data_IF_720661927239
#
_entry.id   IF_720661927239
#
_cell.length_a   1.000
_cell.length_b   1.000
_cell.length_c   1.000
_cell.angle_alpha   90.00
_cell.angle_beta   90.00
_cell.angle_gamma   90.00
#
_symmetry.space_group_name_H-M   'P 1'
#
loop_
_entity.id
_entity.type
_entity.pdbx_description
1 polymer ?
#
# COMPACT_ATOMS: atom_id res chain seq x y z
N UNK A 1 8.78 0.38 -5.30
CA UNK A 1 8.53 1.15 -3.92
C UNK A 1 9.88 0.91 -2.70
N UNK A 2 10.28 1.79 -1.84
CA UNK A 2 11.34 0.70 -1.09
C UNK A 2 10.89 1.99 0.10
N UNK A 3 11.07 1.20 1.24
CA UNK A 3 10.92 1.45 2.03
C UNK A 3 12.15 0.86 3.44
N UNK A 4 12.78 1.70 4.16
CA UNK A 4 13.77 0.81 5.09
C UNK A 4 13.63 1.52 6.55
N UNK A 5 13.53 1.30 7.72
CA UNK A 5 13.69 2.05 9.06
C UNK A 5 15.18 2.13 9.13
N UNK A 6 15.97 3.74 9.28
CA UNK A 6 17.37 3.98 9.81
C UNK A 6 17.69 3.26 10.76
N UNK A 7 16.85 3.78 11.91
CA UNK A 7 17.55 3.43 13.05
C UNK A 7 17.27 1.70 13.78
N UNK A 8 17.41 0.66 12.97
CA UNK A 8 16.60 -0.30 12.92
C UNK A 8 17.39 -1.50 12.42
N UNK A 9 17.90 -2.46 12.23
CA UNK A 9 18.46 -3.81 11.65
C UNK A 9 17.73 -5.18 12.17
N UNK A 10 17.95 -6.03 11.17
CA UNK A 10 17.73 -7.65 11.57
C UNK A 10 18.46 -7.93 12.14
N UNK A 11 17.85 -9.27 12.35
CA UNK A 11 18.66 -10.16 13.55
C UNK A 11 19.98 -10.47 12.87
N UNK A 12 20.35 -10.60 12.01
CA UNK A 12 21.95 -10.67 11.28
C UNK A 12 22.21 -9.50 10.92
N UNK A 13 22.04 -8.18 11.99
CA UNK A 13 22.88 -7.14 11.78
C UNK A 13 22.94 -6.34 10.13
N UNK A 14 21.61 -6.07 9.28
CA UNK A 14 21.20 -6.35 8.26
C UNK A 14 20.52 -4.87 8.56
N UNK A 15 20.71 -3.62 7.17
CA UNK A 15 19.35 -2.94 7.63
C UNK A 15 17.86 -3.27 7.50
N UNK A 16 16.58 -3.09 7.82
CA UNK A 16 15.87 -2.99 8.20
C UNK A 16 15.04 -2.62 7.17
N UNK A 17 14.52 -3.40 6.49
CA UNK A 17 13.48 -2.74 5.20
C UNK A 17 12.24 -3.53 5.65
N UNK A 18 10.98 -3.02 5.32
CA UNK A 18 9.85 -3.54 5.38
C UNK A 18 9.22 -3.73 3.99
N UNK A 19 9.41 -3.15 3.06
CA UNK A 19 9.69 -3.62 1.77
C UNK A 19 10.27 -3.17 0.73
N UNK A 20 10.78 -3.61 -0.69
CA UNK A 20 11.16 -2.97 -1.63
C UNK A 20 10.39 -3.17 -2.78
N UNK A 21 10.68 -3.33 -4.47
CA UNK A 21 10.06 -3.16 -5.72
C UNK A 21 10.01 -4.43 -6.16
N UNK A 22 10.82 -5.26 -5.62
CA UNK A 22 10.28 -7.03 -5.95
C UNK A 22 9.62 -7.47 -4.93
N UNK A 23 8.97 -6.94 -3.74
CA UNK A 23 8.30 -8.30 -3.15
C UNK A 23 7.00 -6.73 -2.66
N UNK A 24 6.71 -5.59 -3.13
CA UNK A 24 5.64 -4.98 -2.74
C UNK A 24 5.24 -4.59 -4.33
N UNK A 25 3.87 -4.30 -4.34
CA UNK A 25 3.06 -3.69 -5.49
C UNK A 25 2.19 -3.04 -4.81
N UNK A 26 2.25 -1.57 -5.00
CA UNK A 26 0.95 -0.13 -4.50
C UNK A 26 0.74 -0.34 -6.05
N UNK A 27 -0.72 -0.17 -6.29
CA UNK A 27 -0.86 0.04 -7.77
C UNK A 27 -2.31 0.42 -7.60
N UNK A 28 -2.84 1.71 -8.89
CA UNK A 28 -3.80 1.92 -8.76
C UNK A 28 -4.36 1.63 -10.25
N UNK A 29 -5.69 1.23 -10.59
CA UNK A 29 -6.56 0.76 -12.15
C UNK A 29 -7.29 2.33 -12.67
N UNK A 30 -7.05 2.85 -13.15
CA UNK A 30 -7.72 3.76 -13.96
C UNK A 30 -8.24 2.99 -15.28
N UNK A 31 -9.22 3.78 -15.54
CA UNK A 31 -10.24 3.21 -16.77
C UNK A 31 -10.19 4.38 -17.75
N UNK A 32 -9.68 4.92 -19.14
CA UNK A 32 -9.62 5.97 -19.71
C UNK A 32 -11.01 6.11 -20.57
N UNK A 33 -10.77 6.93 -20.93
CA UNK A 33 -12.40 7.56 -21.75
C UNK A 33 -12.31 6.65 -23.07
N UNK A 34 -11.44 5.84 -23.50
CA UNK A 34 -11.69 5.01 -24.64
C UNK A 34 -11.95 3.45 -24.15
N UNK A 35 -12.40 3.38 -22.72
CA UNK A 35 -12.30 2.07 -22.33
C UNK A 35 -11.36 1.21 -22.11
N UNK A 36 -9.94 1.87 -22.07
CA UNK A 36 -8.92 0.83 -21.91
C UNK A 36 -8.68 0.89 -20.17
N UNK A 37 -8.32 -0.14 -19.48
CA UNK A 37 -7.59 -0.41 -18.37
C UNK A 37 -6.15 0.12 -18.32
N UNK A 38 -5.71 0.63 -16.97
CA UNK A 38 -4.32 0.99 -16.87
C UNK A 38 -4.11 0.77 -15.88
N UNK A 39 -2.87 0.15 -15.49
CA UNK A 39 -2.28 0.21 -14.09
C UNK A 39 -1.26 0.98 -13.85
N UNK A 40 -1.28 1.57 -12.62
CA UNK A 40 -0.20 2.81 -12.60
C UNK A 40 1.27 2.68 -12.11
N UNK A 41 1.29 1.58 -12.08
CA UNK A 41 2.54 0.77 -11.59
C UNK A 41 3.11 0.23 -13.15
N UNK A 42 2.88 0.39 -14.30
CA UNK A 42 3.16 0.04 -15.66
C UNK A 42 3.20 1.78 -16.29
N UNK A 43 3.36 2.97 -15.34
CA UNK A 43 3.26 3.98 -16.11
C UNK A 43 4.45 4.78 -15.91
N UNK A 44 4.89 6.07 -16.52
CA UNK A 44 6.13 6.69 -15.97
C UNK A 44 5.72 7.90 -15.40
N UNK A 45 6.21 8.08 -14.32
CA UNK A 45 5.98 9.39 -13.30
C UNK A 45 7.35 10.44 -13.69
N UNK A 46 7.10 11.58 -13.62
CA UNK A 46 8.02 12.67 -13.70
C UNK A 46 8.06 13.33 -12.10
N UNK A 47 9.34 13.37 -11.52
CA UNK A 47 9.13 13.69 -10.32
C UNK A 47 9.04 15.70 -10.32
N UNK A 48 8.44 15.92 -9.32
CA UNK A 48 7.69 17.75 -9.30
C UNK A 48 8.16 17.79 -8.09
N UNK A 49 8.89 19.27 -8.21
CA UNK A 49 9.11 20.10 -6.86
C UNK A 49 8.08 20.25 -6.71
N UNK A 50 7.61 19.81 -5.00
CA UNK A 50 6.49 20.41 -4.35
C UNK A 50 6.56 21.64 -3.39
N UNK A 51 5.79 22.53 -3.09
CA UNK A 51 5.99 23.85 -2.41
C UNK A 51 6.78 23.17 -1.28
N UNK A 52 6.17 21.97 -0.60
CA UNK A 52 7.06 21.72 0.97
C UNK A 52 8.41 20.84 0.93
N UNK A 53 9.43 21.65 1.58
CA UNK A 53 10.84 20.82 1.37
C UNK A 53 10.50 19.11 1.69
N UNK A 54 9.82 18.87 2.41
CA UNK A 54 9.49 17.29 2.84
C UNK A 54 8.48 16.54 1.86
N UNK A 55 8.27 17.21 0.42
CA UNK A 55 7.30 16.36 -0.46
C UNK A 55 7.81 16.40 -1.31
N UNK A 56 7.47 15.07 -1.75
CA UNK A 56 7.95 15.21 -3.29
C UNK A 56 6.05 14.87 -4.33
N UNK A 57 6.46 15.16 -5.60
CA UNK A 57 5.20 14.83 -6.19
C UNK A 57 5.42 14.06 -7.49
N UNK A 58 5.24 12.66 -7.96
CA UNK A 58 5.18 12.13 -8.63
C UNK A 58 4.01 12.59 -9.83
N UNK A 59 4.36 12.92 -10.96
CA UNK A 59 3.68 13.53 -11.67
C UNK A 59 3.27 12.75 -13.29
N UNK A 60 2.30 11.88 -13.39
CA UNK A 60 1.62 11.34 -14.72
C UNK A 60 1.34 12.74 -15.85
N UNK A 61 1.76 12.81 -16.54
CA UNK A 61 1.24 13.95 -17.91
C UNK A 61 0.78 13.06 -18.72
N UNK A 62 -0.80 13.46 -18.87
CA UNK A 62 -1.38 12.75 -19.67
C UNK A 62 -2.02 13.53 -21.17
N UNK A 63 -1.68 14.53 -21.17
CA UNK A 63 -1.43 15.73 -22.16
C UNK A 63 -1.46 17.16 -21.74
N UNK A 64 -1.43 18.03 -22.85
CA UNK A 64 -1.44 19.24 -22.18
C UNK A 64 -2.41 20.12 -21.38
N UNK A 65 -1.81 20.29 -20.31
CA UNK A 65 -2.87 21.05 -19.51
C UNK A 65 -3.21 19.95 -18.24
N UNK A 66 -2.83 18.71 -18.81
CA UNK A 66 -3.87 17.69 -17.84
C UNK A 66 -2.82 16.74 -17.75
N UNK A 67 -2.80 16.44 -16.22
CA UNK A 67 -2.08 15.41 -15.71
C UNK A 67 -2.56 15.04 -13.92
N UNK A 68 -2.25 13.66 -13.52
CA UNK A 68 -2.53 12.94 -12.13
C UNK A 68 -1.19 12.84 -11.57
N UNK A 69 -1.14 13.43 -10.09
CA UNK A 69 -0.22 14.08 -9.43
C UNK A 69 -0.57 12.83 -8.11
N UNK A 70 0.62 12.11 -7.74
CA UNK A 70 1.31 11.52 -6.46
C UNK A 70 1.63 12.49 -5.50
N UNK A 71 1.62 12.93 -4.82
CA UNK A 71 2.05 13.84 -4.45
C UNK A 71 2.29 12.75 -2.62
N UNK A 72 3.57 13.07 -1.86
CA UNK A 72 4.10 12.50 -0.96
C UNK A 72 4.95 13.44 0.11
N UNK A 73 4.36 13.48 1.20
CA UNK A 73 4.80 13.99 2.56
C UNK A 73 5.29 13.31 3.28
N UNK A 74 6.62 13.78 4.40
CA UNK A 74 7.03 13.09 4.90
C UNK A 74 7.51 14.25 5.99
N UNK A 75 7.22 14.26 7.38
CA UNK A 75 7.64 14.77 8.63
C UNK A 75 8.56 14.85 8.82
N UNK A 76 9.41 15.58 9.54
CA UNK A 76 10.87 15.33 10.52
C UNK A 76 10.77 14.45 11.71
N UNK A 77 11.19 13.45 12.07
CA UNK A 77 10.86 12.38 12.60
C UNK A 77 9.53 11.91 13.37
N UNK A 78 8.97 11.21 11.77
CA UNK A 78 7.74 11.15 12.20
C UNK A 78 8.13 9.96 10.96
N UNK A 79 6.85 8.91 11.32
CA UNK A 79 6.96 7.73 10.35
C UNK A 79 5.55 7.45 9.61
N UNK A 80 4.88 8.63 9.53
CA UNK A 80 3.41 9.15 8.85
C UNK A 80 3.70 9.55 7.38
N UNK A 81 4.11 8.83 6.31
CA UNK A 81 3.78 9.53 5.19
C UNK A 81 2.50 9.87 4.74
N UNK A 82 2.16 11.26 4.56
CA UNK A 82 0.70 11.90 4.16
C UNK A 82 1.12 11.32 2.23
N UNK A 83 -0.09 10.90 1.93
CA UNK A 83 -0.05 10.20 0.60
C UNK A 83 -1.73 11.15 0.11
N UNK A 84 -1.53 11.65 -1.38
CA UNK A 84 -2.50 12.17 -1.92
C UNK A 84 -2.15 12.19 -3.44
N UNK A 85 -3.80 12.02 -3.94
CA UNK A 85 -3.60 11.58 -5.64
C UNK A 85 -4.58 13.18 -5.67
N UNK A 86 -3.82 14.06 -6.91
CA UNK A 86 -4.94 14.76 -7.18
C UNK A 86 -4.76 15.00 -8.90
N UNK A 87 -6.01 14.83 -9.60
CA UNK A 87 -5.88 14.97 -10.64
C UNK A 87 -6.49 16.18 -11.60
N UNK A 88 -5.68 16.97 -12.34
CA UNK A 88 -5.54 18.45 -13.03
C UNK A 88 -6.56 17.95 -14.55
N UNK A 89 -6.98 18.74 -15.27
CA UNK A 89 -7.93 18.46 -16.63
C UNK A 89 -7.66 17.08 -16.86
N UNK A 90 -8.88 16.06 -15.92
CA UNK A 90 -8.63 14.63 -16.72
C UNK A 90 -10.12 14.48 -17.44
N UNK A 91 -10.76 15.48 -17.83
CA UNK A 91 -11.96 15.51 -18.40
C UNK A 91 -11.81 14.65 -19.70
N UNK A 92 -12.35 13.58 -20.16
CA UNK A 92 -11.56 13.32 -21.56
C UNK A 92 -10.62 12.30 -21.65
N UNK A 93 -9.88 12.20 -20.51
CA UNK A 93 -8.67 11.45 -20.30
C UNK A 93 -8.83 10.26 -19.45
N UNK A 94 -9.69 10.33 -18.39
CA UNK A 94 -10.66 9.37 -17.77
C UNK A 94 -12.16 8.80 -18.07
N UNK A 95 -12.29 7.92 -17.49
CA UNK A 95 -13.97 7.50 -18.15
C UNK A 95 -14.39 8.36 -17.44
N UNK A 96 -15.85 9.14 -17.80
CA UNK A 96 -16.73 9.70 -16.97
C UNK A 96 -17.63 9.01 -15.86
N UNK A 97 -17.64 7.91 -15.66
CA UNK A 97 -17.91 7.01 -14.67
C UNK A 97 -16.94 7.10 -13.40
N UNK A 98 -15.50 7.37 -13.73
CA UNK A 98 -14.82 7.28 -12.48
C UNK A 98 -14.60 7.94 -11.85
N UNK A 99 -15.40 7.74 -10.75
CA UNK A 99 -15.83 8.67 -9.26
C UNK A 99 -14.35 7.95 -7.94
N UNK A 100 -14.05 6.59 -8.51
CA UNK A 100 -13.19 6.26 -7.33
C UNK A 100 -12.01 5.72 -8.13
N UNK A 101 -10.76 5.19 -7.55
CA UNK A 101 -9.80 4.27 -7.94
C UNK A 101 -9.66 3.26 -6.98
N UNK A 102 -9.33 1.91 -8.03
CA UNK A 102 -9.81 0.64 -7.48
C UNK A 102 -8.10 0.60 -7.24
N UNK A 103 -7.43 0.38 -6.16
CA UNK A 103 -6.13 -0.14 -5.33
C UNK A 103 -5.92 -1.41 -5.55
N UNK A 104 -5.05 -2.23 -5.85
CA UNK A 104 -4.20 -2.89 -5.23
C UNK A 104 -3.01 -3.26 -4.64
N UNK A 105 -2.72 -3.92 -3.35
CA UNK A 105 -1.95 -3.52 -2.30
C UNK A 105 -1.34 -4.66 -1.87
N UNK A 106 0.07 -4.99 -2.23
CA UNK A 106 0.48 -6.33 -2.30
C UNK A 106 2.01 -6.24 -1.82
N UNK A 107 2.25 -7.12 -0.75
CA UNK A 107 3.48 -7.29 -0.03
C UNK A 107 3.94 -8.47 0.82
N UNK A 108 5.11 -8.96 0.08
CA UNK A 108 5.93 -10.04 0.97
C UNK A 108 6.18 -9.47 2.08
N UNK A 109 5.81 -10.36 3.67
CA UNK A 109 6.32 -10.32 4.72
C UNK A 109 7.32 -10.90 4.97
N UNK A 110 8.67 -10.29 4.99
CA UNK A 110 10.06 -10.87 5.51
C UNK A 110 10.18 -11.15 6.73
N UNK A 111 11.08 -12.26 7.05
CA UNK A 111 11.53 -12.76 8.26
C UNK A 111 12.58 -11.57 8.16
N UNK A 112 12.30 -11.20 9.57
CA UNK A 112 13.12 -10.13 10.04
C UNK A 112 14.08 -10.64 11.65
N UNK A 113 13.17 -11.63 12.08
CA UNK A 113 13.97 -12.11 13.46
C UNK A 113 14.63 -13.54 13.22
N UNK A 114 15.29 -13.66 14.32
CA UNK A 114 16.09 -15.27 13.97
C UNK A 114 15.19 -16.23 14.25
N UNK A 115 14.03 -15.70 14.88
CA UNK A 115 13.03 -17.23 15.04
C UNK A 115 12.13 -17.51 14.50
N UNK A 116 11.66 -17.68 12.91
CA UNK A 116 11.18 -17.85 11.82
C UNK A 116 9.97 -18.28 12.58
N UNK A 117 9.54 -19.79 13.27
CA UNK A 117 8.54 -19.67 13.42
C UNK A 117 7.60 -19.00 14.95
N UNK A 118 8.68 -18.46 15.39
CA UNK A 118 8.33 -17.36 16.33
C UNK A 118 7.46 -16.62 15.82
N UNK A 119 8.44 -15.63 14.83
CA UNK A 119 7.87 -14.26 14.32
C UNK A 119 6.61 -14.94 13.41
N UNK A 120 6.35 -15.79 12.56
CA UNK A 120 5.22 -16.42 11.77
C UNK A 120 3.83 -15.74 12.66
N UNK A 121 3.92 -16.40 13.91
CA UNK A 121 2.53 -16.28 14.70
C UNK A 121 2.08 -14.63 14.86
N UNK A 122 3.12 -13.81 14.71
CA UNK A 122 2.72 -12.48 15.00
C UNK A 122 2.06 -11.70 13.78
N UNK A 123 3.03 -12.09 12.59
CA UNK A 123 2.53 -11.86 10.90
C UNK A 123 1.29 -12.05 10.97
N UNK A 124 0.57 -10.83 10.79
CA UNK A 124 -1.21 -10.99 10.69
C UNK A 124 -1.40 -9.85 9.62
N UNK A 125 -2.52 -9.67 8.83
CA UNK A 125 -3.06 -8.78 8.12
C UNK A 125 -4.12 -8.19 9.27
N UNK A 126 -4.37 -6.94 9.87
CA UNK A 126 -5.50 -6.41 10.46
C UNK A 126 -6.00 -4.90 9.66
N UNK A 127 -7.43 -4.90 10.18
CA UNK A 127 -7.88 -3.74 9.85
C UNK A 127 -9.55 -3.53 10.12
N UNK A 128 -9.44 -2.14 10.67
CA UNK A 128 -10.59 -1.55 11.16
C UNK A 128 -11.28 -0.83 10.44
N UNK A 129 -13.02 -1.48 11.16
CA UNK A 129 -14.11 -0.38 10.55
C UNK A 129 -14.22 0.89 10.79
N UNK A 130 -14.88 1.58 10.10
CA UNK A 130 -15.00 2.91 10.44
C UNK A 130 -15.77 3.26 11.64
N UNK A 131 -16.52 2.43 12.03
CA UNK A 131 -17.28 2.79 13.44
C UNK A 131 -16.65 1.88 14.46
N UNK A 132 -16.49 0.61 14.27
CA UNK A 132 -15.84 -0.47 15.23
C UNK A 132 -14.66 -0.71 15.23
N UNK A 133 -14.61 -2.27 16.01
CA UNK A 133 -13.33 -2.83 16.09
C UNK A 133 -12.40 -3.14 15.21
N UNK A 134 -11.21 -3.24 15.68
CA UNK A 134 -10.75 -4.04 14.98
C UNK A 134 -10.69 -5.41 14.73
N UNK A 135 -10.22 -6.31 13.47
CA UNK A 135 -9.79 -7.69 13.14
C UNK A 135 -8.92 -7.87 12.44
N UNK A 136 -9.09 -9.15 12.52
CA UNK A 136 -7.83 -9.81 11.61
C UNK A 136 -7.85 -11.35 10.61
N UNK A 137 -6.89 -11.42 9.76
CA UNK A 137 -7.23 -12.47 9.13
C UNK A 137 -6.54 -13.54 9.80
N UNK A 138 -6.77 -15.48 9.56
CA UNK A 138 -5.91 -16.09 10.22
C UNK A 138 -4.36 -15.77 10.32
N UNK A 139 -4.39 -15.94 11.58
CA UNK A 139 -2.61 -15.88 11.74
C UNK A 139 -2.00 -16.94 12.21
N UNK A 140 -2.72 -18.39 11.55
CA UNK A 140 -2.08 -19.48 11.78
C UNK A 140 -2.19 -20.42 10.13
N UNK A 141 -2.91 -19.87 9.11
CA UNK A 141 -3.01 -20.63 7.91
C UNK A 141 -3.25 -19.27 7.08
N UNK A 142 -3.49 -19.85 5.48
CA UNK A 142 -4.11 -18.55 4.45
C UNK A 142 -5.50 -18.68 4.41
N UNK A 143 -5.72 -17.16 4.75
CA UNK A 143 -7.03 -16.99 4.86
C UNK A 143 -7.41 -15.73 3.82
N UNK A 144 -9.00 -15.65 3.24
CA UNK A 144 -9.49 -14.47 2.56
C UNK A 144 -10.32 -14.04 3.18
N UNK A 145 -10.84 -13.18 2.93
CA UNK A 145 -12.08 -12.10 3.21
C UNK A 145 -12.79 -11.01 2.21
N UNK A 146 -13.90 -11.08 2.00
CA UNK A 146 -14.57 -9.82 1.58
C UNK A 146 -15.33 -9.18 2.35
N UNK A 147 -15.67 -8.04 2.35
CA UNK A 147 -15.56 -6.30 3.28
C UNK A 147 -16.43 -6.00 2.76
N UNK A 148 -17.83 -6.15 2.75
CA UNK A 148 -18.33 -5.19 1.82
C UNK A 148 -18.75 -3.52 3.17
N UNK A 149 -18.04 -3.35 4.31
CA UNK A 149 -18.26 -2.56 4.67
C UNK A 149 -16.90 -1.92 4.72
N UNK A 150 -17.24 -0.13 5.45
CA UNK A 150 -16.14 0.48 5.03
C UNK A 150 -15.11 0.34 5.72
N UNK A 151 -13.30 0.20 5.67
CA UNK A 151 -12.51 -0.07 6.58
C UNK A 151 -12.19 1.84 6.51
N UNK A 152 -11.32 1.91 8.12
CA UNK A 152 -10.73 3.05 8.30
C UNK A 152 -9.13 2.30 8.08
N UNK A 153 -8.85 1.92 8.46
CA UNK A 153 -7.38 1.51 8.01
C UNK A 153 -7.30 -0.17 7.92
N UNK A 154 -6.09 -0.51 6.77
CA UNK A 154 -5.52 -2.04 6.95
C UNK A 154 -4.21 -2.00 6.75
N UNK A 155 -3.71 -2.64 7.76
CA UNK A 155 -2.43 -2.96 8.24
C UNK A 155 -1.89 -4.64 7.91
N UNK A 156 -0.44 -4.37 7.55
CA UNK A 156 0.27 -5.64 7.16
C UNK A 156 1.02 -5.47 8.36
N UNK A 157 1.14 -6.15 9.50
CA UNK A 157 1.89 -6.27 10.86
C UNK A 157 2.83 -7.44 10.56
N UNK A 158 3.83 -7.08 10.56
CA UNK A 158 5.08 -8.22 11.17
C UNK A 158 5.18 -8.38 12.79
N UNK A 159 6.01 -8.83 12.98
CA UNK A 159 6.07 -9.24 14.90
C UNK A 159 6.04 -7.77 15.83
N UNK A 160 7.22 -6.66 15.14
CA UNK A 160 7.60 -5.21 15.98
C UNK A 160 7.36 -4.24 14.88
N UNK A 161 6.77 -4.26 13.26
CA UNK A 161 7.04 -3.41 12.58
C UNK A 161 5.35 -3.63 12.02
N UNK A 162 5.11 -2.22 11.58
CA UNK A 162 3.87 -2.18 10.75
C UNK A 162 3.94 -1.55 9.59
N UNK A 163 3.23 -2.26 8.31
CA UNK A 163 2.92 -0.96 7.04
C UNK A 163 1.40 -0.73 7.00
N UNK A 164 0.56 -0.11 7.47
CA UNK A 164 -0.49 0.62 7.39
C UNK A 164 -1.01 1.58 6.88
N UNK A 165 -1.87 1.51 5.98
CA UNK A 165 -2.59 2.27 5.20
C UNK A 165 -3.83 2.87 5.85
N UNK A 166 -4.09 4.22 5.81
CA UNK A 166 -4.95 4.48 6.38
C UNK A 166 -5.92 5.89 5.57
N UNK A 167 -6.77 5.58 5.03
CA UNK A 167 -8.11 6.52 4.57
C UNK A 167 -8.98 7.20 5.20
N UNK A 168 -9.18 8.62 4.97
CA UNK A 168 -9.80 9.69 5.74
C UNK A 168 -11.75 9.12 5.55
N UNK A 169 -12.20 8.84 3.94
CA UNK A 169 -13.04 8.29 3.56
C UNK A 169 -13.57 7.24 3.88
N UNK A 170 -12.25 6.49 4.04
CA UNK A 170 -12.55 4.61 4.01
C UNK A 170 -12.28 4.37 2.86
N UNK A 171 -12.40 2.55 2.95
CA UNK A 171 -11.95 1.62 1.78
C UNK A 171 -13.41 0.92 1.94
N UNK A 172 -13.56 0.62 0.32
CA UNK A 172 -15.03 0.21 0.11
C UNK A 172 -15.11 -1.44 -0.74
N UNK A 173 -15.77 -1.98 -0.45
CA UNK A 173 -15.67 -3.22 -1.29
C UNK A 173 -14.72 -3.91 -1.06
N UNK A 174 -13.95 -4.08 0.10
CA UNK A 174 -12.30 -4.78 0.25
C UNK A 174 -12.22 -6.11 0.02
N UNK A 175 -11.23 -6.68 -0.92
CA UNK A 175 -11.05 -8.38 -0.08
C UNK A 175 -9.62 -7.88 0.25
N UNK A 176 -9.31 -9.03 1.23
CA UNK A 176 -8.29 -9.06 1.82
C UNK A 176 -8.02 -10.72 1.68
N UNK A 177 -6.89 -10.65 1.50
CA UNK A 177 -5.88 -11.92 1.66
C UNK A 177 -4.61 -11.96 1.94
N UNK A 178 -4.41 -13.60 2.55
CA UNK A 178 -3.22 -13.44 3.62
C UNK A 178 -2.82 -14.80 3.10
N UNK A 179 -1.95 -15.19 2.50
CA UNK A 179 -0.90 -16.70 2.40
C UNK A 179 0.47 -17.06 2.63
N UNK A 180 -0.09 -18.09 3.60
CA UNK A 180 1.24 -18.32 4.40
C UNK A 180 2.29 -18.98 3.86
N UNK A 181 3.69 -18.81 3.45
CA UNK A 181 4.93 -19.60 2.69
C UNK A 181 5.63 -20.27 3.69
N UNK A 182 5.43 -21.67 3.43
CA UNK A 182 6.10 -22.70 4.91
C UNK A 182 7.52 -22.62 5.00
N UNK A 183 7.93 -22.16 3.63
CA UNK A 183 9.66 -21.83 4.06
C UNK A 183 10.29 -20.97 3.23
N UNK A 184 11.69 -19.99 3.05
CA UNK A 184 12.18 -19.17 2.66
C UNK A 184 12.20 -18.42 3.86
N UNK A 185 12.82 -17.14 2.75
CA UNK A 185 12.68 -15.85 3.74
C UNK A 185 11.30 -14.71 4.09
N UNK A 186 10.63 -15.74 3.48
CA UNK A 186 9.10 -15.01 3.30
C UNK A 186 7.90 -15.43 4.18
N UNK A 187 7.51 -15.23 5.11
CA UNK A 187 6.88 -15.46 6.06
C UNK A 187 5.00 -15.82 5.63
N UNK A 188 4.58 -14.73 5.34
CA UNK A 188 3.28 -14.36 4.56
C UNK A 188 3.54 -13.39 3.33
N UNK A 189 2.55 -13.55 2.48
CA UNK A 189 2.04 -12.74 1.20
C UNK A 189 0.87 -12.24 1.53
N UNK A 190 0.58 -10.87 1.22
CA UNK A 190 -0.36 -10.08 1.56
C UNK A 190 -1.07 -9.11 0.57
N UNK A 191 -2.25 -9.05 0.26
CA UNK A 191 -2.77 -8.96 -0.55
C UNK A 191 -4.04 -8.19 -0.37
N UNK A 192 -4.43 -6.99 -1.05
CA UNK A 192 -5.44 -6.07 -0.67
C UNK A 192 -6.06 -5.54 -2.39
N UNK A 193 -7.36 -5.38 -2.24
CA UNK A 193 -7.78 -5.04 -3.44
C UNK A 193 -9.33 -4.13 -2.84
N UNK A 194 -9.14 -2.83 -3.09
CA UNK A 194 -10.62 -1.93 -2.70
C UNK A 194 -10.61 -1.00 -3.83
#
# INVERSE_FOLDING_TARGET
>A
CYARLKEYDTYNDEPLVLFDEKESNFNFTLVTATNRVVNTGDLYFTPVKGNDPNSVIMRLNTGEGSHLDFTYTLKPDDYMVQYQILGTGLNGVLAPSTNALDLLWEQDIRQQEKGRKFEDRYVTLNYKFMADDVEHLSESKSDSKQIPNRLKWIGYKDMFFSTVLISQEGFEATTLDSKAIPEGDVLKQFKTTT
#
